data_IF_750473706917
#
_entry.id   IF_750473706917
#
_cell.length_a   1.000
_cell.length_b   1.000
_cell.length_c   1.000
_cell.angle_alpha   90.00
_cell.angle_beta   90.00
_cell.angle_gamma   90.00
#
_symmetry.space_group_name_H-M   'P 1'
#
loop_
_entity.id
_entity.type
_entity.pdbx_description
1 polymer ?
#
# COMPACT_ATOMS: atom_id res chain seq x y z
N UNK A 1 -19.55 11.23 -1.39
CA UNK A 1 -18.86 10.97 -0.39
C UNK A 1 -17.32 11.35 -1.65
N UNK A 2 -16.00 12.44 -1.67
CA UNK A 2 -15.54 13.46 -2.67
C UNK A 2 -14.54 12.30 -2.29
N UNK A 3 -13.43 11.76 -1.47
CA UNK A 3 -12.78 11.37 -1.17
C UNK A 3 -12.68 9.57 -1.91
N UNK A 4 -13.97 9.13 -1.66
CA UNK A 4 -14.65 7.67 -2.60
C UNK A 4 -14.30 7.75 -3.95
N UNK A 5 -14.80 9.07 -4.68
CA UNK A 5 -15.02 9.68 -6.35
C UNK A 5 -13.58 9.44 -6.21
N UNK A 6 -12.21 10.06 -5.78
CA UNK A 6 -10.95 10.17 -5.78
C UNK A 6 -10.30 8.82 -6.01
N UNK A 7 -10.25 8.38 -4.90
CA UNK A 7 -9.86 6.92 -5.08
C UNK A 7 -10.23 5.79 -5.86
N UNK A 8 -11.30 5.96 -6.31
CA UNK A 8 -11.99 5.30 -7.55
C UNK A 8 -11.43 6.01 -9.39
N UNK A 9 -11.23 7.52 -9.26
CA UNK A 9 -10.56 7.82 -10.12
C UNK A 9 -9.38 7.51 -10.42
N UNK A 10 -8.65 7.36 -9.42
CA UNK A 10 -7.24 6.97 -9.35
C UNK A 10 -7.14 5.32 -10.14
N UNK A 11 -8.24 4.81 -9.02
CA UNK A 11 -8.21 2.72 -9.72
C UNK A 11 -8.48 2.89 -11.28
N UNK A 12 -9.06 3.69 -11.58
CA UNK A 12 -9.83 3.78 -13.09
C UNK A 12 -8.36 4.16 -13.70
N UNK A 13 -7.77 5.30 -13.51
CA UNK A 13 -6.63 5.37 -14.24
C UNK A 13 -5.59 4.69 -14.62
N UNK A 14 -5.44 3.99 -13.17
CA UNK A 14 -4.52 2.76 -13.08
C UNK A 14 -4.87 1.88 -13.62
N UNK A 15 -6.16 1.49 -13.66
CA UNK A 15 -6.49 -0.29 -14.70
C UNK A 15 -6.37 0.35 -16.01
N UNK A 16 -6.58 1.63 -16.58
CA UNK A 16 -6.23 2.14 -18.02
C UNK A 16 -5.14 2.00 -18.41
N UNK A 17 -3.98 2.36 -17.83
CA UNK A 17 -2.79 2.81 -17.65
C UNK A 17 -2.19 1.41 -17.98
N UNK A 18 -2.84 0.12 -17.48
CA UNK A 18 -2.48 -1.04 -17.95
C UNK A 18 -2.07 -1.62 -19.19
N UNK A 19 -3.24 -1.29 -19.73
CA UNK A 19 -3.58 -1.62 -21.01
C UNK A 19 -3.28 -0.52 -22.40
N UNK A 20 -2.46 0.85 -21.93
CA UNK A 20 -2.02 1.71 -22.26
C UNK A 20 -2.66 2.43 -23.05
N UNK A 21 -3.95 2.57 -22.74
CA UNK A 21 -5.08 3.73 -22.69
C UNK A 21 -4.95 5.03 -21.55
N UNK A 22 -5.62 6.14 -21.99
CA UNK A 22 -5.41 7.14 -21.18
C UNK A 22 -7.31 7.66 -20.86
N UNK A 23 -7.68 8.21 -19.81
CA UNK A 23 -8.98 8.60 -19.73
C UNK A 23 -9.26 9.52 -20.63
N UNK A 24 -10.11 9.77 -21.22
CA UNK A 24 -10.67 10.91 -22.28
C UNK A 24 -11.00 12.20 -21.33
N UNK A 25 -10.68 12.22 -19.78
CA UNK A 25 -11.18 13.43 -19.51
C UNK A 25 -10.10 13.30 -17.78
N UNK A 26 -9.29 14.28 -18.01
CA UNK A 26 -8.52 14.31 -17.35
C UNK A 26 -9.13 15.14 -15.50
N UNK A 27 -8.50 13.88 -14.64
CA UNK A 27 -8.95 14.55 -13.57
C UNK A 27 -7.94 16.33 -12.94
N UNK A 28 -8.93 17.46 -12.84
CA UNK A 28 -7.79 18.76 -12.31
C UNK A 28 -7.92 19.13 -11.40
N UNK A 29 -8.47 18.28 -10.66
CA UNK A 29 -8.55 18.73 -8.81
C UNK A 29 -7.33 18.28 -7.79
N UNK A 30 -6.19 19.01 -8.46
CA UNK A 30 -4.74 18.58 -7.13
C UNK A 30 -4.36 19.92 -7.01
N UNK A 31 -3.94 19.97 -6.13
CA UNK A 31 -2.55 20.88 -5.33
C UNK A 31 -1.44 21.39 -6.75
N UNK A 32 -1.48 22.74 -7.32
CA UNK A 32 -0.37 22.58 -8.24
C UNK A 32 0.95 23.44 -8.22
N UNK A 33 1.03 24.03 -6.40
CA UNK A 33 1.82 24.71 -6.27
C UNK A 33 1.85 23.97 -4.46
N UNK A 34 3.26 24.42 -4.19
CA UNK A 34 3.64 24.16 -2.42
C UNK A 34 2.31 24.90 -1.43
N UNK A 35 2.17 25.78 -1.52
CA UNK A 35 1.09 26.13 -0.64
C UNK A 35 -0.14 25.20 -0.36
N UNK A 36 -0.81 24.99 -1.62
CA UNK A 36 -1.86 24.36 -2.00
C UNK A 36 -1.46 22.79 -1.51
N UNK A 37 -0.15 22.41 -1.71
CA UNK A 37 -0.07 20.88 -1.14
C UNK A 37 0.21 20.72 0.67
N UNK A 38 0.71 22.10 0.65
CA UNK A 38 1.08 22.21 2.45
C UNK A 38 -0.42 22.53 3.26
N UNK A 39 -0.72 22.91 2.51
CA UNK A 39 -2.70 23.18 3.42
C UNK A 39 -3.36 21.89 3.03
N UNK A 40 -3.61 21.38 2.08
CA UNK A 40 -3.94 19.65 1.54
C UNK A 40 -3.35 18.58 2.99
N UNK A 41 -2.25 18.82 3.15
CA UNK A 41 -1.66 17.82 3.77
C UNK A 41 -2.10 17.55 5.01
N UNK A 42 -1.87 19.26 5.42
CA UNK A 42 -2.36 19.21 7.09
C UNK A 42 -3.64 19.43 7.60
N UNK A 43 -4.62 19.38 6.34
CA UNK A 43 -6.13 19.06 6.60
C UNK A 43 -6.39 17.51 6.45
N UNK A 44 -5.66 16.47 6.55
CA UNK A 44 -5.45 15.34 6.42
C UNK A 44 -5.34 14.85 7.60
N UNK A 45 -6.50 13.84 8.15
CA UNK A 45 -5.96 13.25 9.69
C UNK A 45 -5.01 11.96 9.71
N UNK A 46 -4.21 12.82 10.11
CA UNK A 46 -2.90 12.24 10.70
C UNK A 46 -3.07 11.14 11.68
N UNK A 47 -3.98 11.29 12.40
CA UNK A 47 -4.65 9.80 13.74
C UNK A 47 -5.01 8.75 13.24
N UNK A 48 -5.61 8.82 11.72
CA UNK A 48 -5.88 8.27 10.85
C UNK A 48 -4.68 7.51 9.89
N UNK A 49 -4.05 7.33 9.41
CA UNK A 49 -2.70 7.24 8.81
C UNK A 49 -2.56 6.43 8.02
N UNK A 50 -3.76 5.57 7.74
CA UNK A 50 -4.19 4.57 6.59
C UNK A 50 -5.47 5.41 5.25
N UNK A 51 -5.58 6.23 5.70
CA UNK A 51 -7.10 7.03 5.39
C UNK A 51 -5.90 8.32 4.60
N UNK A 52 -4.77 8.87 5.51
CA UNK A 52 -4.74 10.32 5.25
C UNK A 52 -3.01 9.45 4.09
N UNK A 53 -2.61 8.44 4.44
CA UNK A 53 -1.42 8.24 3.43
C UNK A 53 -2.15 7.55 2.19
N UNK A 54 -2.99 7.26 2.24
CA UNK A 54 -4.06 6.84 0.99
C UNK A 54 -4.17 8.09 0.04
N UNK A 55 -4.77 9.33 0.96
CA UNK A 55 -4.94 10.88 0.34
C UNK A 55 -3.77 11.21 -0.16
N UNK A 56 -2.25 10.94 0.78
CA UNK A 56 -0.87 11.31 -0.10
C UNK A 56 -0.61 10.82 -1.31
N UNK A 57 -0.38 9.29 -1.10
CA UNK A 57 -0.52 8.16 -2.05
C UNK A 57 -1.35 8.75 -3.94
N UNK A 58 -2.46 9.54 -3.32
CA UNK A 58 -2.79 9.68 -4.45
C UNK A 58 -2.50 11.45 -5.22
N UNK A 59 -2.38 12.01 -4.37
CA UNK A 59 -1.50 13.66 -4.34
C UNK A 59 -0.33 12.72 -5.33
N UNK A 60 0.85 12.49 -4.80
CA UNK A 60 1.85 11.90 -5.52
C UNK A 60 1.48 10.95 -6.69
N UNK A 61 0.58 10.68 -6.82
CA UNK A 61 -0.08 9.49 -8.22
C UNK A 61 -0.30 10.62 -9.56
N UNK A 62 -1.20 11.94 -8.81
CA UNK A 62 -1.74 12.59 -9.90
C UNK A 62 -0.46 14.02 -10.36
N UNK A 63 0.38 14.22 -9.38
CA UNK A 63 1.31 14.88 -9.70
C UNK A 63 2.28 14.07 -10.72
N UNK A 64 2.37 12.94 -10.44
CA UNK A 64 3.74 12.16 -11.63
C UNK A 64 2.40 11.95 -12.89
N UNK A 65 1.33 11.67 -12.97
CA UNK A 65 0.31 11.23 -13.83
C UNK A 65 -0.05 12.24 -14.97
N UNK A 66 0.47 13.77 -14.56
CA UNK A 66 0.20 14.97 -15.01
C UNK A 66 1.29 15.55 -15.25
N UNK A 67 1.90 15.42 -16.43
CA UNK A 67 3.21 15.94 -16.98
C UNK A 67 3.40 17.17 -17.14
N UNK A 68 3.73 18.12 -15.85
CA UNK A 68 3.16 19.67 -16.27
C UNK A 68 4.44 20.16 -15.65
N UNK A 69 5.36 21.47 -15.96
CA UNK A 69 5.86 22.24 -15.65
C UNK A 69 6.46 22.09 -13.82
N UNK A 70 7.35 21.84 -13.47
CA UNK A 70 7.75 21.75 -11.52
C UNK A 70 7.35 20.48 -11.00
N UNK A 71 6.44 19.25 -11.86
CA UNK A 71 6.36 18.45 -11.48
C UNK A 71 7.09 17.50 -10.17
N UNK A 72 8.55 17.62 -10.47
CA UNK A 72 9.31 17.10 -9.67
C UNK A 72 9.81 17.82 -8.44
N UNK A 73 10.05 19.01 -8.66
CA UNK A 73 9.72 19.75 -7.54
C UNK A 73 8.64 19.73 -6.46
N UNK A 74 7.68 19.59 -6.74
CA UNK A 74 5.98 19.50 -5.77
C UNK A 74 5.93 18.14 -5.49
N UNK A 75 6.35 16.90 -6.03
CA UNK A 75 6.49 15.53 -5.58
C UNK A 75 7.83 15.96 -4.71
N UNK A 76 9.00 16.44 -4.86
CA UNK A 76 9.54 16.82 -3.66
C UNK A 76 9.17 17.17 -2.40
N UNK A 77 8.65 17.97 -2.55
CA UNK A 77 7.89 19.26 -1.32
C UNK A 77 6.84 18.08 -1.03
N UNK A 78 6.26 17.37 -1.49
CA UNK A 78 5.13 16.76 -1.13
C UNK A 78 5.91 15.14 0.06
N UNK A 79 7.25 14.90 -0.26
CA UNK A 79 7.82 13.69 0.29
C UNK A 79 8.37 14.96 1.25
N UNK A 80 9.15 15.66 0.85
CA UNK A 80 9.97 16.61 2.32
C UNK A 80 8.49 16.72 3.33
N UNK A 81 7.72 17.27 2.93
CA UNK A 81 6.46 17.32 4.42
C UNK A 81 5.92 15.96 4.63
N UNK A 82 6.60 14.90 4.56
CA UNK A 82 5.93 13.63 5.14
C UNK A 82 6.43 13.43 5.64
N UNK A 83 7.72 13.54 5.32
CA UNK A 83 9.00 13.18 6.24
C UNK A 83 8.72 13.95 7.63
N UNK A 84 8.35 15.14 7.70
CA UNK A 84 8.33 15.79 8.76
C UNK A 84 7.50 15.09 9.85
N UNK A 85 6.85 14.37 9.38
CA UNK A 85 5.86 13.44 10.91
C UNK A 85 6.24 12.28 10.81
N UNK A 86 7.28 12.08 10.66
CA UNK A 86 7.62 10.60 10.50
C UNK A 86 8.24 10.98 12.17
N UNK A 87 7.89 9.33 12.79
CA UNK A 87 8.52 8.98 14.16
C UNK A 87 9.83 8.30 14.46
N UNK A 88 10.38 8.96 15.03
CA UNK A 88 11.95 8.35 14.98
C UNK A 88 11.87 7.23 15.96
N UNK A 89 10.37 7.02 16.71
CA UNK A 89 10.25 6.16 18.10
C UNK A 89 10.12 4.59 17.07
N UNK A 90 9.40 4.53 16.40
CA UNK A 90 8.92 3.36 15.83
C UNK A 90 9.01 3.68 14.30
N UNK A 91 9.01 4.65 13.44
CA UNK A 91 9.31 4.81 12.07
C UNK A 91 8.79 5.40 11.32
N UNK A 92 7.26 5.37 11.99
CA UNK A 92 6.03 5.09 11.19
C UNK A 92 4.90 7.10 11.28
N UNK A 93 4.77 7.04 9.83
CA UNK A 93 4.20 8.51 9.74
C UNK A 93 2.75 8.62 10.54
N UNK A 94 2.73 9.53 11.62
CA UNK A 94 1.19 9.60 12.24
C UNK A 94 1.23 10.98 13.08
N UNK A 95 0.27 11.53 13.86
CA UNK A 95 -0.27 12.50 14.80
C UNK A 95 -1.22 11.98 15.50
N UNK A 96 -0.61 12.09 17.09
CA UNK A 96 -1.15 11.56 18.14
C UNK A 96 -0.85 10.21 18.54
N UNK A 97 -2.19 9.36 18.82
CA UNK A 97 -1.86 8.16 18.99
C UNK A 97 -3.02 7.68 17.53
N UNK A 98 -2.05 6.22 17.98
CA UNK A 98 -2.77 5.36 16.65
C UNK A 98 -2.19 3.91 17.26
N UNK A 99 -3.16 2.79 16.73
CA UNK A 99 -2.70 1.33 16.46
C UNK A 99 -2.07 0.94 15.99
N UNK A 100 -1.11 0.19 16.47
CA UNK A 100 0.13 -0.85 15.08
C UNK A 100 -0.49 -0.76 13.49
N UNK A 101 -1.33 -1.58 13.67
CA UNK A 101 -2.21 -1.76 12.85
C UNK A 101 -2.77 -0.49 11.38
N UNK A 102 -3.22 0.44 11.99
CA UNK A 102 -3.40 1.96 11.59
C UNK A 102 -1.73 2.26 10.86
N UNK A 103 -0.72 2.25 12.21
CA UNK A 103 0.55 2.80 11.47
C UNK A 103 1.14 1.86 10.18
N UNK A 104 1.14 0.24 10.19
CA UNK A 104 1.49 -0.16 9.19
C UNK A 104 0.63 0.06 7.82
N UNK A 105 -0.58 0.04 7.96
CA UNK A 105 -1.70 0.01 6.79
C UNK A 105 -1.49 1.60 6.20
N UNK A 106 -1.25 2.68 7.04
CA UNK A 106 -0.64 4.06 6.60
C UNK A 106 0.74 3.89 6.08
N UNK A 107 1.77 3.40 6.29
CA UNK A 107 2.91 2.96 5.60
C UNK A 107 3.23 2.28 4.24
N UNK A 108 2.25 1.54 4.23
CA UNK A 108 1.84 0.80 2.76
C UNK A 108 1.63 1.87 2.05
N UNK A 109 0.53 2.76 2.55
CA UNK A 109 -0.20 3.60 1.52
C UNK A 109 1.11 4.84 1.45
N UNK A 110 1.86 5.03 1.90
CA UNK A 110 2.90 6.02 2.00
C UNK A 110 4.05 5.12 0.86
N UNK A 111 4.34 4.35 1.28
CA UNK A 111 5.03 2.88 0.23
C UNK A 111 5.00 3.38 -1.07
N UNK A 112 3.76 2.88 -1.18
CA UNK A 112 2.85 2.82 -2.59
C UNK A 112 2.90 4.33 -3.42
N UNK A 113 2.76 5.42 -2.94
CA UNK A 113 2.97 6.90 -3.45
C UNK A 113 4.60 7.14 -3.67
N UNK A 114 5.58 6.76 -2.70
CA UNK A 114 6.50 6.96 -2.84
C UNK A 114 7.28 6.03 -4.54
N UNK A 115 6.85 4.69 -4.28
CA UNK A 115 7.18 3.72 -5.26
C UNK A 115 6.10 4.35 -6.91
N UNK A 116 5.09 5.08 -7.00
CA UNK A 116 4.23 5.18 -8.25
C UNK A 116 5.57 6.52 -8.81
N UNK A 117 6.46 7.11 -7.72
CA UNK A 117 7.21 8.15 -8.38
C UNK A 117 8.01 8.02 -8.63
N UNK A 118 8.96 6.58 -7.87
CA UNK A 118 10.00 6.10 -7.92
C UNK A 118 11.26 6.36 -6.79
N UNK A 119 10.67 7.16 -5.88
CA UNK A 119 11.16 7.89 -5.05
C UNK A 119 11.45 6.93 -3.66
N UNK A 120 11.31 5.71 -3.44
CA UNK A 120 10.98 5.09 -2.34
C UNK A 120 12.56 4.65 -1.61
N UNK A 121 12.10 6.00 -0.60
CA UNK A 121 13.47 6.47 0.29
C UNK A 121 12.93 7.32 1.48
N UNK A 122 13.28 6.57 2.95
CA UNK A 122 12.31 7.12 3.90
C UNK A 122 13.76 7.03 5.14
N UNK A 123 13.36 7.55 6.10
CA UNK A 123 14.38 6.89 7.37
C UNK A 123 13.94 5.88 8.33
N UNK A 124 14.69 5.64 9.29
CA UNK A 124 13.83 4.23 10.21
C UNK A 124 13.51 3.36 9.80
N UNK A 125 13.52 2.77 8.76
CA UNK A 125 13.51 1.61 7.74
C UNK A 125 13.42 0.13 9.11
N UNK A 126 14.40 0.20 9.94
CA UNK A 126 14.81 -0.36 11.13
C UNK A 126 13.94 -0.91 12.16
N UNK A 127 13.47 0.40 12.26
CA UNK A 127 12.24 0.17 13.34
C UNK A 127 11.02 0.43 12.74
N UNK A 128 10.54 0.27 11.79
CA UNK A 128 9.28 0.24 11.17
C UNK A 128 9.71 -1.94 10.67
N UNK A 129 10.68 -2.07 10.47
CA UNK A 129 10.88 -4.41 10.42
C UNK A 129 10.51 -4.17 12.01
N UNK A 130 10.84 -3.87 13.06
CA UNK A 130 11.14 -4.21 13.91
C UNK A 130 9.31 -4.19 15.08
N UNK A 131 8.80 -3.30 14.56
CA UNK A 131 7.09 -3.58 14.83
C UNK A 131 6.71 -3.94 14.37
N UNK A 132 6.61 -3.99 12.58
CA UNK A 132 5.76 -5.09 11.73
C UNK A 132 6.28 -6.54 12.41
N UNK A 133 7.09 -7.08 12.49
CA UNK A 133 7.53 -8.50 13.10
C UNK A 133 7.29 -8.72 14.14
N UNK A 134 7.07 -7.58 15.33
CA UNK A 134 5.97 -7.69 16.67
C UNK A 134 4.36 -7.78 16.24
N UNK A 135 3.84 -7.00 15.33
CA UNK A 135 2.87 -7.13 15.20
C UNK A 135 1.85 -8.07 14.93
N UNK A 136 0.38 -8.44 15.23
CA UNK A 136 -0.25 -9.32 14.81
C UNK A 136 -1.22 -8.58 13.56
N UNK A 137 -1.27 -8.97 12.39
CA UNK A 137 -1.94 -8.03 11.52
C UNK A 137 -2.56 -8.89 10.40
N UNK A 138 -3.69 -9.79 10.77
CA UNK A 138 -3.84 -10.93 9.81
C UNK A 138 -5.23 -11.25 10.28
N UNK A 139 -5.97 -10.29 10.00
CA UNK A 139 -7.53 -10.26 9.71
C UNK A 139 -8.11 -10.75 8.63
N UNK A 140 -7.70 -10.25 7.85
CA UNK A 140 -8.31 -10.25 6.34
C UNK A 140 -7.16 -9.74 5.34
N UNK A 141 -7.41 -9.97 3.54
CA UNK A 141 -6.19 -9.80 2.87
C UNK A 141 -5.52 -8.86 2.55
N UNK A 142 -5.95 -7.40 2.66
CA UNK A 142 -4.92 -6.06 2.81
C UNK A 142 -4.10 -6.52 4.39
N UNK A 143 -4.55 -6.36 5.27
CA UNK A 143 -3.92 -6.57 6.25
C UNK A 143 -2.70 -7.61 5.92
N UNK A 144 -3.13 -8.86 5.93
CA UNK A 144 -1.95 -9.65 5.81
C UNK A 144 -0.88 -9.22 3.94
N UNK A 145 -1.76 -8.76 3.31
CA UNK A 145 -0.77 -8.02 2.27
C UNK A 145 0.00 -6.56 2.44
N UNK A 146 -0.49 -6.01 3.63
CA UNK A 146 0.20 -5.07 3.81
C UNK A 146 1.75 -5.12 4.59
N UNK A 147 1.72 -5.71 5.12
CA UNK A 147 2.74 -6.19 6.44
C UNK A 147 3.61 -6.35 5.62
N UNK A 148 3.48 -7.93 4.56
CA UNK A 148 4.34 -7.88 3.35
C UNK A 148 5.03 -6.93 2.61
N UNK A 149 3.94 -6.19 2.42
CA UNK A 149 4.66 -4.54 1.27
C UNK A 149 5.46 -3.81 2.35
N UNK A 150 5.30 -3.35 3.29
CA UNK A 150 6.21 -2.69 4.11
C UNK A 150 7.52 -3.76 4.31
N UNK A 151 7.35 -4.57 4.84
CA UNK A 151 8.51 -4.80 5.30
C UNK A 151 9.76 -5.33 3.35
N UNK A 152 8.84 -5.77 2.39
CA UNK A 152 9.72 -5.68 1.00
C UNK A 152 10.50 -4.33 1.28
N UNK A 153 9.91 -3.23 1.06
CA UNK A 153 10.65 -1.92 1.05
C UNK A 153 11.13 -1.48 2.31
N UNK A 154 10.90 -2.14 3.28
CA UNK A 154 12.44 -1.79 4.73
C UNK A 154 13.22 -2.83 4.07
N UNK A 155 13.31 -3.57 3.91
CA UNK A 155 14.46 -4.74 3.60
C UNK A 155 15.00 -4.23 2.64
N UNK A 156 14.69 -3.63 1.18
CA UNK A 156 15.57 -2.93 0.54
C UNK A 156 16.41 -1.99 1.21
N UNK A 157 15.49 -1.17 1.45
CA UNK A 157 16.32 0.40 2.33
C UNK A 157 17.31 -0.12 3.14
N UNK A 158 17.30 -1.09 3.63
CA UNK A 158 18.08 -1.87 4.47
C UNK A 158 19.35 -2.53 4.28
N UNK A 159 19.39 -2.69 2.86
CA UNK A 159 20.08 -3.68 1.83
C UNK A 159 20.33 -5.14 2.48
N UNK A 160 19.06 -5.59 3.00
CA UNK A 160 19.18 -7.23 3.76
C UNK A 160 19.66 -6.95 4.70
N UNK A 161 20.21 -6.09 5.58
CA UNK A 161 21.19 -6.09 6.60
C UNK A 161 20.80 -5.88 8.56
N UNK A 162 19.21 -5.63 8.09
CA UNK A 162 18.75 -5.91 9.63
C UNK A 162 17.56 -7.09 9.74
N UNK A 163 17.52 -7.82 10.27
CA UNK A 163 17.02 -9.18 10.87
C UNK A 163 16.24 -9.63 9.45
N UNK A 164 17.13 -10.02 8.56
CA UNK A 164 16.52 -10.57 6.89
C UNK A 164 16.66 -12.35 6.99
N UNK A 165 16.99 -13.03 8.38
CA UNK A 165 16.74 -14.34 8.41
C UNK A 165 14.59 -14.61 9.25
N UNK A 166 14.51 -13.78 10.15
CA UNK A 166 13.62 -13.35 10.74
C UNK A 166 12.24 -12.90 9.75
N UNK A 167 12.47 -11.50 8.79
CA UNK A 167 11.91 -11.59 7.69
C UNK A 167 11.50 -12.95 6.63
N UNK A 168 12.55 -13.37 6.33
CA UNK A 168 12.23 -14.70 5.89
C UNK A 168 11.53 -15.90 6.53
N UNK A 169 11.82 -15.97 7.33
CA UNK A 169 10.68 -16.26 8.45
C UNK A 169 9.69 -16.79 8.56
N UNK A 170 9.11 -15.10 8.83
CA UNK A 170 8.32 -14.71 8.62
C UNK A 170 6.73 -14.78 7.38
N UNK A 171 7.95 -14.41 6.06
CA UNK A 171 7.35 -14.94 4.74
C UNK A 171 6.85 -16.34 4.65
N UNK A 172 7.87 -17.19 4.94
CA UNK A 172 7.15 -18.23 5.43
C UNK A 172 5.71 -18.75 5.99
N UNK A 173 6.21 -18.20 6.92
CA UNK A 173 4.96 -18.44 8.19
C UNK A 173 3.41 -17.86 7.26
N UNK A 174 4.02 -16.79 6.81
CA UNK A 174 2.77 -15.95 5.50
C UNK A 174 2.10 -16.45 4.76
N UNK A 175 2.89 -17.47 3.84
CA UNK A 175 2.58 -18.35 2.92
C UNK A 175 1.38 -19.66 3.48
N UNK A 176 1.99 -20.23 4.83
CA UNK A 176 0.86 -20.66 5.44
C UNK A 176 -0.19 -20.33 5.69
N UNK A 177 -0.27 -18.91 6.18
CA UNK A 177 -1.66 -18.36 6.51
C UNK A 177 -2.39 -17.72 5.25
N UNK A 178 -1.77 -17.86 4.17
CA UNK A 178 -2.50 -17.26 3.31
C UNK A 178 -3.50 -18.83 2.47
N UNK A 179 -3.07 -20.15 2.68
CA UNK A 179 -3.37 -21.31 2.27
C UNK A 179 -4.57 -21.44 2.62
N UNK A 180 -4.88 -20.48 4.36
CA UNK A 180 -6.24 -20.75 5.08
C UNK A 180 -7.12 -20.05 3.80
N UNK A 181 -7.07 -19.12 3.01
CA UNK A 181 -8.04 -18.07 2.37
C UNK A 181 -7.89 -18.62 0.98
N UNK A 182 -7.10 -20.31 0.51
CA UNK A 182 -7.08 -20.31 -0.52
C UNK A 182 -8.11 -21.87 -0.83
N UNK A 183 -8.99 -21.18 -2.51
CA UNK A 183 -9.86 -22.38 -2.39
C UNK A 183 -9.70 -23.27 -3.85
N UNK A 184 -9.00 -24.90 -3.11
CA UNK A 184 -8.22 -25.37 -3.87
C UNK A 184 -9.68 -26.10 -5.10
N UNK A 185 -10.46 -26.07 -5.19
CA UNK A 185 -11.29 -27.20 -5.82
C UNK A 185 -11.82 -26.17 -6.40
N UNK A 186 -11.97 -24.73 -6.64
CA UNK A 186 -12.36 -23.39 -7.66
C UNK A 186 -10.80 -22.86 -8.28
N UNK A 187 -10.03 -22.50 -7.55
CA UNK A 187 -9.03 -21.62 -7.68
C UNK A 187 -9.19 -20.15 -6.86
N UNK A 188 -8.11 -19.56 -6.57
CA UNK A 188 -8.64 -18.28 -6.03
C UNK A 188 -8.49 -17.86 -4.05
N UNK A 189 -8.91 -16.72 -3.97
CA UNK A 189 -8.61 -16.44 -2.46
C UNK A 189 -9.92 -15.57 -2.49
N UNK A 190 -10.96 -16.17 -1.00
CA UNK A 190 -11.83 -14.91 0.00
C UNK A 190 -10.78 -13.90 0.51
N UNK A 191 -11.71 -12.69 0.48
CA UNK A 191 -10.72 -11.56 0.94
C UNK A 191 -10.73 -12.03 2.54
N UNK A 192 -12.11 -12.71 3.11
CA UNK A 192 -11.54 -13.07 4.59
C UNK A 192 -11.55 -14.34 4.79
N UNK A 193 -11.03 -15.37 5.73
CA UNK A 193 -11.10 -17.02 5.67
C UNK A 193 -12.66 -17.36 5.70
N UNK A 194 -12.80 -18.41 4.88
CA UNK A 194 -14.34 -18.18 4.30
C UNK A 194 -15.38 -17.66 3.65
N UNK A 195 -15.22 -16.73 3.93
CA UNK A 195 -15.85 -15.95 3.53
C UNK A 195 -15.70 -14.42 2.15
N UNK A 196 -15.77 -14.15 1.61
CA UNK A 196 -16.34 -13.29 0.19
C UNK A 196 -16.09 -11.75 0.78
N UNK A 197 -15.68 -10.82 0.19
CA UNK A 197 -15.94 -9.25 0.60
C UNK A 197 -17.05 -8.94 0.37
N UNK A 198 -18.06 -8.28 1.51
CA UNK A 198 -19.37 -8.04 1.48
C UNK A 198 -19.12 -6.25 1.21
N UNK A 199 -18.02 -5.74 1.56
CA UNK A 199 -18.44 -4.44 1.67
C UNK A 199 -17.47 -3.66 1.17
N UNK A 200 -17.13 -2.86 0.14
CA UNK A 200 -16.58 -1.72 -0.58
C UNK A 200 -16.93 -0.30 -0.37
N UNK A 201 -15.71 0.59 0.62
CA UNK A 201 -16.04 1.72 0.18
C UNK A 201 -17.87 1.94 1.35
N UNK A 202 -17.68 1.48 2.57
CA UNK A 202 -18.89 1.06 3.14
C UNK A 202 -20.38 0.92 2.09
N UNK A 203 -20.66 0.39 0.92
CA UNK A 203 -21.32 -0.37 0.02
C UNK A 203 -21.54 -1.53 0.06
N UNK A 204 -22.40 -1.91 0.45
CA UNK A 204 -22.64 -3.77 0.16
C UNK A 204 -22.54 -3.64 -1.12
N UNK A 205 -21.30 -4.81 -1.39
CA UNK A 205 -21.45 -5.04 -2.78
C UNK A 205 -21.91 -6.63 -3.28
N UNK A 206 -22.07 -7.25 -1.93
CA UNK A 206 -21.99 -8.86 -2.46
C UNK A 206 -22.60 -9.48 -1.08
N UNK A 207 -23.39 -11.01 -0.88
CA UNK A 207 -23.87 -11.28 0.29
C UNK A 207 -22.79 -11.85 1.34
N UNK A 208 -21.37 -11.86 1.17
CA UNK A 208 -20.09 -12.40 1.38
C UNK A 208 -20.31 -13.81 2.02
N UNK A 209 -20.47 -14.90 0.58
CA UNK A 209 -20.65 -16.01 0.49
C UNK A 209 -18.88 -16.86 1.15
N UNK A 210 -19.63 -18.11 1.06
CA UNK A 210 -17.84 -18.99 1.48
C UNK A 210 -17.61 -19.57 0.27
N UNK A 211 -16.98 -18.21 -0.47
CA UNK A 211 -16.54 -18.36 -2.06
C UNK A 211 -15.18 -17.55 -2.04
N UNK A 212 -14.22 -17.85 -3.00
CA UNK A 212 -13.08 -17.14 -3.34
C UNK A 212 -13.84 -15.54 -4.15
N UNK A 213 -13.30 -14.78 -3.89
CA UNK A 213 -13.89 -13.24 -4.68
C UNK A 213 -12.28 -12.48 -5.09
N UNK A 214 -12.27 -11.52 -6.19
CA UNK A 214 -11.46 -10.77 -6.92
C UNK A 214 -10.72 -10.04 -5.96
N UNK A 215 -11.39 -9.65 -5.00
CA UNK A 215 -10.33 -8.56 -3.93
C UNK A 215 -9.31 -9.57 -3.23
N UNK A 216 -9.75 -10.28 -2.92
CA UNK A 216 -8.80 -11.34 -1.97
C UNK A 216 -7.89 -12.18 -2.82
N UNK A 217 -8.45 -12.30 -4.13
CA UNK A 217 -7.49 -12.80 -5.07
C UNK A 217 -6.24 -12.34 -5.34
N UNK A 218 -7.03 -10.61 -5.65
CA UNK A 218 -5.50 -10.07 -5.97
C UNK A 218 -4.59 -9.73 -5.19
N UNK A 219 -5.43 -9.62 -3.77
CA UNK A 219 -4.67 -9.47 -2.60
C UNK A 219 -3.73 -10.46 -2.37
N UNK A 220 -4.06 -11.66 -2.24
CA UNK A 220 -3.09 -12.63 -1.78
C UNK A 220 -1.97 -12.98 -3.07
N UNK A 221 -2.56 -12.60 -4.34
CA UNK A 221 -1.38 -13.30 -5.66
C UNK A 221 -0.31 -11.94 -5.35
N UNK A 222 -0.80 -11.00 -5.28
CA UNK A 222 0.38 -9.83 -5.19
C UNK A 222 1.00 -10.15 -4.00
N UNK A 223 0.24 -10.28 -2.87
CA UNK A 223 1.65 -10.96 -1.84
C UNK A 223 2.10 -11.65 -2.14
N UNK A 224 2.27 -13.07 -2.44
CA UNK A 224 3.09 -13.93 -2.85
C UNK A 224 4.01 -13.66 -3.91
N UNK A 225 3.60 -12.89 -4.97
CA UNK A 225 4.68 -12.39 -5.59
C UNK A 225 5.80 -11.65 -4.98
N UNK A 226 5.37 -10.67 -4.14
CA UNK A 226 6.52 -10.06 -2.77
C UNK A 226 7.06 -10.38 -2.17
N UNK A 227 6.35 -12.03 -1.61
CA UNK A 227 6.86 -12.87 -0.82
C UNK A 227 8.66 -13.43 -1.55
N UNK A 228 7.59 -14.04 -2.83
CA UNK A 228 8.89 -14.80 -3.98
C UNK A 228 9.95 -14.15 -3.97
N UNK A 229 9.80 -12.57 -4.27
CA UNK A 229 11.23 -11.65 -4.50
C UNK A 229 11.56 -11.56 -3.09
N UNK A 230 11.34 -11.10 -2.23
CA UNK A 230 11.90 -11.57 -0.70
C UNK A 230 13.12 -12.23 -0.54
N UNK A 231 12.63 -13.86 -0.81
CA UNK A 231 13.05 -14.68 -0.66
C UNK A 231 14.05 -15.30 -1.83
N UNK A 232 13.71 -14.49 -2.81
CA UNK A 232 14.83 -14.48 -4.21
C UNK A 232 14.09 -15.72 -4.99
N UNK A 233 13.10 -16.31 -4.88
CA UNK A 233 12.28 -17.36 -5.96
C UNK A 233 11.89 -17.13 -7.16
N UNK A 234 11.75 -15.73 -7.22
CA UNK A 234 11.15 -15.11 -8.38
C UNK A 234 11.48 -15.46 -9.81
N UNK A 235 12.90 -16.25 -9.80
CA UNK A 235 13.47 -16.44 -11.10
C UNK A 235 13.25 -18.03 -11.32
N UNK A 236 13.12 -18.59 -10.36
CA UNK A 236 12.30 -19.65 -10.31
C UNK A 236 10.61 -20.08 -10.84
N UNK A 237 10.13 -19.06 -10.33
CA UNK A 237 8.48 -18.96 -10.29
C UNK A 237 7.63 -17.95 -11.33
N UNK A 238 8.99 -17.06 -12.19
CA UNK A 238 8.59 -16.81 -12.91
C UNK A 238 7.64 -15.27 -12.69
N UNK A 239 7.72 -15.25 -11.33
CA UNK A 239 6.56 -14.06 -10.53
C UNK A 239 7.40 -12.69 -10.83
N UNK A 240 6.70 -11.85 -11.24
CA UNK A 240 7.01 -9.93 -11.27
C UNK A 240 5.43 -9.49 -10.49
N UNK A 241 6.20 -8.38 -9.78
CA UNK A 241 5.19 -7.36 -9.12
C UNK A 241 4.86 -6.31 -10.14
N UNK A 242 3.34 -6.29 -10.38
CA UNK A 242 3.10 -5.09 -11.08
C UNK A 242 2.89 -3.70 -10.82
N UNK A 243 3.66 -2.88 -11.18
CA UNK A 243 3.57 -1.61 -10.27
C UNK A 243 2.25 -0.77 -11.04
N UNK A 244 1.38 -0.31 -9.76
CA UNK A 244 -0.53 0.17 -10.65
C UNK A 244 -0.04 1.57 -10.33
#
# INVERSE_FOLDING_TARGET
>A
NQDVKLAETRQSISALSLFGYKPDYIYQKIPYNENRINKYLNQLNWKYPWGAGSHFSHLLYFLYYYNFKKKDELIQYAIDWINKIQKSTDGFWYKGNTSTQQKINGAMKIITGLKVVDKVNFNYAEKIIDNVLAAKNDEQACDNFNIVYVLKYCNEITKRKHRFSEIADFMYDRLDIYKEYYFSDIGGFSFMKNKANGTYYGALITKGKNEPDIHGTVMFIWGISIIAQILDLNNKLQFNEFIT
#
